data_IF_363165549088
#
_entry.id   IF_363165549088
#
_cell.length_a   1.000
_cell.length_b   1.000
_cell.length_c   1.000
_cell.angle_alpha   90.00
_cell.angle_beta   90.00
_cell.angle_gamma   90.00
#
_symmetry.space_group_name_H-M   'P 1'
#
loop_
_entity.id
_entity.type
_entity.pdbx_description
1 polymer ?
#
# COMPACT_ATOMS: atom_id res chain seq x y z
N UNK A 1 -5.76 36.96 9.32
CA UNK A 1 -4.54 36.56 8.46
C UNK A 1 -4.40 35.11 8.82
N UNK A 2 -4.45 34.34 7.25
CA UNK A 2 -4.15 32.98 7.49
C UNK A 2 -2.73 32.19 7.13
N UNK A 3 -2.34 31.87 8.73
CA UNK A 3 -1.12 31.21 8.72
C UNK A 3 -0.86 30.55 8.09
N UNK A 4 0.52 30.93 7.02
CA UNK A 4 1.37 30.00 6.18
C UNK A 4 2.29 28.59 6.81
N UNK A 5 2.44 28.12 6.36
CA UNK A 5 3.08 27.22 6.39
C UNK A 5 4.62 27.14 6.40
N UNK A 6 5.02 27.66 7.19
CA UNK A 6 7.07 27.99 6.77
C UNK A 6 7.85 26.20 6.91
N UNK A 7 8.97 26.57 6.57
CA UNK A 7 9.83 25.28 6.42
C UNK A 7 10.24 24.70 8.14
N UNK A 8 10.64 25.68 8.98
CA UNK A 8 10.83 26.03 10.33
C UNK A 8 9.83 25.46 11.00
N UNK A 9 8.56 25.66 11.12
CA UNK A 9 7.51 25.14 11.35
C UNK A 9 6.98 23.69 11.16
N UNK A 10 6.95 23.18 9.58
CA UNK A 10 7.22 22.45 9.29
C UNK A 10 8.10 21.10 10.03
N UNK A 11 9.32 21.70 10.04
CA UNK A 11 10.56 21.44 10.89
C UNK A 11 9.63 20.90 12.44
N UNK A 12 9.93 21.70 13.34
CA UNK A 12 9.39 21.49 14.65
C UNK A 12 8.22 20.51 14.65
N UNK A 13 7.20 20.55 13.68
CA UNK A 13 6.13 19.56 13.52
C UNK A 13 6.41 18.37 13.39
N UNK A 14 7.19 17.76 12.84
CA UNK A 14 8.06 16.68 12.00
C UNK A 14 8.53 15.92 13.25
N UNK A 15 9.48 16.85 14.27
CA UNK A 15 9.91 16.58 15.09
C UNK A 15 9.49 16.25 16.43
N UNK A 16 8.22 16.80 16.59
CA UNK A 16 7.11 16.50 17.44
C UNK A 16 6.09 15.26 17.48
N UNK A 17 6.05 15.05 15.83
CA UNK A 17 5.89 13.64 15.46
C UNK A 17 6.44 12.38 15.76
N UNK A 18 7.81 12.71 16.45
CA UNK A 18 8.96 11.78 16.62
C UNK A 18 9.43 11.21 15.33
N UNK A 19 10.12 12.25 14.24
CA UNK A 19 11.16 12.67 12.92
C UNK A 19 12.33 13.12 13.66
N UNK A 20 13.74 12.41 13.61
CA UNK A 20 15.02 12.26 14.12
C UNK A 20 15.67 12.88 12.81
N UNK A 21 17.26 13.52 13.49
CA UNK A 21 18.22 13.13 12.19
C UNK A 21 18.75 12.32 11.90
N UNK A 22 18.16 11.28 11.95
CA UNK A 22 18.46 10.25 11.92
C UNK A 22 17.25 8.93 11.44
N UNK A 23 16.40 9.53 10.96
CA UNK A 23 15.08 9.24 10.83
C UNK A 23 15.39 8.11 9.06
N UNK A 24 14.87 7.05 8.73
CA UNK A 24 14.62 6.71 7.48
C UNK A 24 13.02 7.00 7.27
N UNK A 25 12.79 7.56 6.51
CA UNK A 25 11.27 7.98 6.47
C UNK A 25 10.69 7.48 5.01
N UNK A 26 9.11 6.74 5.08
CA UNK A 26 8.82 6.32 3.50
C UNK A 26 7.40 7.41 4.12
N UNK A 27 7.32 8.13 2.87
CA UNK A 27 6.47 9.47 3.17
C UNK A 27 5.17 9.38 1.88
N UNK A 28 3.91 9.57 2.03
CA UNK A 28 2.71 9.59 1.43
C UNK A 28 2.46 10.84 1.69
N UNK A 29 1.75 11.96 0.88
CA UNK A 29 1.50 13.05 0.74
C UNK A 29 0.51 13.63 -0.11
N UNK A 30 -0.25 14.46 0.39
CA UNK A 30 -0.50 15.73 -0.89
C UNK A 30 -1.18 16.96 0.27
N UNK A 31 0.24 17.77 -1.22
CA UNK A 31 0.67 19.20 -0.81
C UNK A 31 -0.76 20.15 -0.30
N UNK A 32 -2.01 20.19 -1.05
CA UNK A 32 -3.29 20.43 -1.24
C UNK A 32 -4.03 20.43 0.29
N UNK A 33 -3.80 19.57 0.96
CA UNK A 33 -3.99 19.22 2.37
C UNK A 33 -3.87 20.41 3.47
N UNK A 34 -2.11 20.80 3.13
CA UNK A 34 -1.82 21.98 4.17
C UNK A 34 -2.38 23.62 4.07
N UNK A 35 -2.97 24.13 3.08
CA UNK A 35 -3.84 25.26 2.75
C UNK A 35 -2.72 25.73 2.10
N UNK A 36 -2.40 26.63 2.50
CA UNK A 36 -1.03 27.57 2.07
C UNK A 36 0.19 27.43 2.70
N UNK A 37 1.10 26.50 1.48
CA UNK A 37 2.76 26.47 1.87
C UNK A 37 3.64 27.23 1.11
N UNK A 38 4.04 28.47 1.72
CA UNK A 38 5.34 28.85 1.92
C UNK A 38 6.00 28.12 0.96
N UNK A 39 6.57 28.81 -0.62
CA UNK A 39 7.42 27.37 -1.05
C UNK A 39 6.71 26.89 -1.87
N UNK A 40 5.68 26.09 -1.44
CA UNK A 40 4.98 25.00 -1.56
C UNK A 40 6.03 23.78 -1.66
N UNK A 41 5.82 22.63 -2.91
CA UNK A 41 6.47 21.50 -2.30
C UNK A 41 7.58 21.58 -2.06
N UNK A 42 8.43 22.52 -2.49
CA UNK A 42 9.91 22.39 -2.47
C UNK A 42 10.16 22.54 -0.66
N UNK A 43 9.15 23.55 -0.16
CA UNK A 43 9.04 23.99 1.17
C UNK A 43 9.30 22.23 2.07
N UNK A 44 8.31 21.50 1.53
CA UNK A 44 8.02 20.28 2.21
C UNK A 44 9.16 19.51 2.38
N UNK A 45 9.62 19.13 0.44
CA UNK A 45 10.83 18.20 0.96
C UNK A 45 11.79 19.19 1.69
N UNK A 46 12.20 20.41 1.88
CA UNK A 46 13.36 21.14 2.18
C UNK A 46 13.16 20.65 3.74
N UNK A 47 12.04 21.07 4.55
CA UNK A 47 11.77 20.45 5.64
C UNK A 47 11.75 18.90 6.48
N UNK A 48 11.69 18.02 4.76
CA UNK A 48 11.63 16.69 5.84
C UNK A 48 12.88 16.06 5.32
N UNK A 49 13.92 16.83 4.69
CA UNK A 49 15.37 16.97 4.66
C UNK A 49 16.17 16.93 6.07
N UNK A 50 16.07 18.47 6.33
CA UNK A 50 16.38 18.99 7.73
C UNK A 50 15.53 18.47 8.82
N UNK A 51 14.55 17.50 8.60
CA UNK A 51 14.35 17.04 10.03
C UNK A 51 14.60 15.72 10.07
N UNK A 52 14.99 15.03 8.74
CA UNK A 52 15.70 13.18 8.96
C UNK A 52 17.43 13.85 8.74
N UNK A 53 17.96 15.14 9.19
CA UNK A 53 19.23 15.28 8.71
C UNK A 53 20.06 14.42 7.29
N UNK A 54 20.87 14.57 7.59
CA UNK A 54 22.02 14.16 6.48
C UNK A 54 22.46 12.55 6.46
N UNK A 55 21.96 11.96 7.85
CA UNK A 55 21.89 10.59 7.85
C UNK A 55 20.94 9.93 7.73
N UNK A 56 19.67 10.21 7.85
CA UNK A 56 18.40 9.56 7.82
C UNK A 56 18.36 9.77 6.04
N UNK A 57 17.33 9.32 5.74
CA UNK A 57 16.63 9.29 4.26
C UNK A 57 14.99 9.72 4.10
N UNK A 58 14.66 10.37 2.54
CA UNK A 58 13.06 10.90 2.76
C UNK A 58 13.24 9.61 1.41
N UNK A 59 12.07 8.51 1.51
CA UNK A 59 11.58 8.15 0.33
C UNK A 59 10.46 8.39 0.09
N UNK A 60 9.23 8.48 -1.34
CA UNK A 60 8.08 8.81 -1.45
C UNK A 60 7.55 7.72 -2.91
N UNK A 61 6.54 7.45 -2.62
CA UNK A 61 6.10 6.93 -4.21
C UNK A 61 6.38 7.50 -5.51
N UNK A 62 6.76 6.83 -6.41
CA UNK A 62 6.94 7.78 -7.89
C UNK A 62 6.52 6.50 -8.88
N UNK A 63 5.06 6.20 -8.41
CA UNK A 63 4.48 4.82 -9.22
C UNK A 63 4.42 5.79 -10.90
N UNK A 64 4.47 4.56 -11.88
CA UNK A 64 4.12 4.95 -13.23
C UNK A 64 2.80 4.83 -13.88
N UNK A 65 3.03 4.67 -14.97
CA UNK A 65 1.38 4.92 -15.39
C UNK A 65 1.61 3.64 -16.61
N UNK A 66 2.42 2.54 -16.12
CA UNK A 66 2.47 1.23 -16.54
C UNK A 66 1.52 0.23 -16.18
N UNK A 67 0.68 0.93 -15.02
CA UNK A 67 -0.49 0.21 -14.21
C UNK A 67 -1.74 0.19 -15.28
N UNK A 68 -1.77 1.40 -16.29
CA UNK A 68 -2.86 1.39 -16.76
C UNK A 68 -3.00 1.43 -18.18
N UNK A 69 -2.01 0.99 -19.26
CA UNK A 69 -1.57 1.69 -20.15
C UNK A 69 -0.66 0.45 -20.83
N UNK A 70 -0.92 -0.63 -21.88
CA UNK A 70 -0.58 -0.47 -22.71
C UNK A 70 1.00 -0.23 -23.05
N UNK A 71 1.33 1.02 -23.11
CA UNK A 71 2.80 1.32 -23.00
C UNK A 71 3.55 1.24 -21.71
N UNK A 72 3.43 0.24 -21.55
CA UNK A 72 4.66 -0.65 -20.30
C UNK A 72 5.72 0.41 -20.46
N UNK A 73 6.06 1.13 -19.26
CA UNK A 73 6.60 2.25 -19.07
C UNK A 73 8.19 0.88 -19.22
N UNK A 74 8.13 -0.15 -19.20
CA UNK A 74 9.45 -1.33 -19.36
C UNK A 74 9.96 -1.23 -20.71
N UNK A 75 9.14 -0.68 -21.83
CA UNK A 75 10.24 -0.22 -22.82
C UNK A 75 11.45 0.10 -22.65
N UNK A 76 11.91 0.87 -21.64
CA UNK A 76 13.44 1.25 -21.56
C UNK A 76 13.80 0.16 -20.38
N UNK A 77 13.11 -0.48 -19.98
CA UNK A 77 13.75 -1.40 -18.92
C UNK A 77 13.61 -3.01 -19.42
N UNK A 78 12.95 -3.11 -20.02
CA UNK A 78 12.74 -4.46 -21.02
C UNK A 78 13.59 -5.72 -20.96
N UNK A 79 15.43 -5.17 -21.27
CA UNK A 79 16.41 -6.25 -21.15
C UNK A 79 16.82 -6.52 -19.31
N UNK A 80 15.81 -6.01 -18.07
CA UNK A 80 16.45 -5.84 -17.01
C UNK A 80 17.53 -4.97 -17.04
N UNK A 81 16.62 -3.68 -16.25
CA UNK A 81 17.12 -2.75 -15.94
C UNK A 81 18.69 -3.35 -14.87
N UNK A 82 19.59 -3.22 -15.90
CA UNK A 82 21.00 -3.78 -15.20
C UNK A 82 22.37 -2.87 -14.17
N UNK A 83 21.06 -1.87 -14.05
CA UNK A 83 21.80 -1.06 -12.93
C UNK A 83 21.23 -1.49 -11.24
N UNK A 84 21.64 -0.95 -10.62
CA UNK A 84 21.55 -1.43 -9.16
C UNK A 84 20.17 -0.35 -8.68
N UNK A 85 20.17 1.00 -9.43
CA UNK A 85 19.12 1.73 -8.89
C UNK A 85 18.39 1.77 -10.47
N UNK A 86 17.10 3.04 -10.55
CA UNK A 86 16.74 3.39 -11.79
C UNK A 86 17.34 4.25 -12.53
N UNK A 87 17.72 4.96 -13.41
CA UNK A 87 18.15 6.07 -13.82
C UNK A 87 16.75 6.88 -14.98
N UNK A 88 15.33 6.15 -14.40
CA UNK A 88 14.68 6.65 -15.12
C UNK A 88 13.97 7.80 -15.07
N UNK A 89 13.90 8.91 -15.35
CA UNK A 89 13.79 10.57 -15.24
C UNK A 89 11.92 10.90 -15.66
N UNK A 90 11.31 9.41 -15.75
CA UNK A 90 9.74 9.46 -16.19
C UNK A 90 8.96 10.09 -15.11
N UNK A 91 8.02 10.92 -14.94
CA UNK A 91 7.54 11.66 -14.00
C UNK A 91 6.51 10.58 -13.18
N UNK A 92 6.22 10.87 -11.81
CA UNK A 92 5.54 9.68 -11.13
C UNK A 92 3.84 10.68 -11.49
N UNK A 93 3.08 9.56 -10.58
CA UNK A 93 1.50 10.19 -10.57
C UNK A 93 1.37 10.54 -9.29
N UNK A 94 2.07 10.09 -7.96
CA UNK A 94 1.34 9.78 -6.78
C UNK A 94 1.60 11.04 -6.01
N UNK A 95 1.58 12.39 -6.42
CA UNK A 95 1.70 13.56 -6.04
C UNK A 95 2.89 15.18 -6.24
N UNK A 96 2.37 15.66 -5.80
CA UNK A 96 3.61 16.99 -6.20
C UNK A 96 5.10 16.98 -5.17
N UNK A 97 4.61 16.46 -3.91
CA UNK A 97 5.96 16.51 -3.44
C UNK A 97 6.73 15.22 -3.41
N UNK A 98 5.82 14.04 -4.18
CA UNK A 98 7.01 13.01 -4.40
C UNK A 98 7.66 13.23 -5.56
N UNK A 99 6.89 14.02 -6.52
CA UNK A 99 7.62 14.81 -7.31
C UNK A 99 8.69 15.85 -7.46
N UNK A 100 8.64 16.50 -6.79
CA UNK A 100 9.65 17.69 -6.45
C UNK A 100 11.05 16.67 -5.65
N UNK A 101 10.40 15.51 -5.19
CA UNK A 101 11.85 14.91 -4.53
C UNK A 101 12.38 14.34 -5.46
N UNK A 102 11.94 13.68 -6.54
CA UNK A 102 12.26 12.83 -8.12
C UNK A 102 12.83 14.40 -8.55
N UNK A 103 12.90 15.20 -8.40
CA UNK A 103 13.68 16.42 -9.30
C UNK A 103 15.16 17.02 -8.38
N UNK A 104 14.84 16.45 -7.25
CA UNK A 104 16.31 17.11 -7.09
C UNK A 104 17.77 16.43 -6.97
N UNK A 105 18.49 17.43 -7.20
CA UNK A 105 19.76 16.27 -8.00
C UNK A 105 19.98 15.46 -7.35
N UNK A 106 20.26 15.00 -5.81
CA UNK A 106 20.99 14.06 -5.14
C UNK A 106 19.92 12.88 -5.11
N UNK A 107 18.69 12.75 -6.50
CA UNK A 107 17.63 12.03 -6.21
C UNK A 107 17.74 10.78 -6.17
N UNK A 108 17.58 9.33 -6.16
CA UNK A 108 17.65 8.05 -6.37
C UNK A 108 16.67 7.51 -6.29
N UNK A 109 16.42 6.48 -7.52
CA UNK A 109 14.92 5.43 -7.96
C UNK A 109 15.21 4.06 -7.48
N UNK A 110 14.43 3.49 -7.24
CA UNK A 110 14.19 2.22 -7.17
C UNK A 110 14.18 1.46 -8.08
N UNK A 111 14.07 0.63 -8.54
CA UNK A 111 13.19 -0.38 -10.08
C UNK A 111 12.65 -1.08 -10.10
N UNK A 112 11.20 -1.19 -9.81
CA UNK A 112 10.10 -1.58 -9.87
C UNK A 112 9.31 -1.00 -11.67
N UNK A 113 8.74 -2.23 -12.26
CA UNK A 113 7.83 -1.30 -13.40
C UNK A 113 6.93 -0.27 -13.38
N UNK A 114 5.68 -0.99 -12.21
CA UNK A 114 4.70 -0.05 -11.92
C UNK A 114 4.80 1.16 -10.65
N UNK A 115 5.39 -0.09 -9.34
CA UNK A 115 5.67 1.33 -8.03
C UNK A 115 6.86 1.53 -7.78
N UNK A 116 7.43 2.07 -8.38
CA UNK A 116 8.70 2.61 -8.72
C UNK A 116 8.90 3.74 -7.61
N UNK A 117 9.90 4.25 -6.03
CA UNK A 117 9.96 4.55 -5.44
C UNK A 117 11.07 5.61 -5.54
N UNK A 118 11.11 7.35 -4.86
CA UNK A 118 12.48 8.04 -5.44
C UNK A 118 12.54 8.53 -4.30
N UNK A 119 14.10 9.27 -3.75
CA UNK A 119 14.41 9.21 -2.33
C UNK A 119 15.37 9.70 -2.43
N UNK A 120 15.95 10.63 -1.44
CA UNK A 120 17.23 11.46 -0.53
C UNK A 120 17.75 11.46 0.58
N UNK A 121 19.27 11.51 0.66
CA UNK A 121 19.68 11.19 1.78
C UNK A 121 21.13 10.13 1.88
N UNK A 122 21.44 9.84 3.14
CA UNK A 122 22.37 9.31 3.45
C UNK A 122 22.50 7.66 2.88
N UNK A 123 20.87 7.16 3.82
CA UNK A 123 20.58 6.03 3.04
C UNK A 123 19.80 5.20 2.15
N UNK A 124 18.79 6.96 1.39
CA UNK A 124 18.38 6.17 -0.06
C UNK A 124 18.91 5.47 -0.63
N UNK A 125 19.63 5.30 -1.24
CA UNK A 125 20.61 3.96 -1.94
C UNK A 125 19.71 2.32 -1.00
N UNK A 126 20.38 2.32 0.17
CA UNK A 126 20.15 1.33 0.78
C UNK A 126 18.72 0.82 0.97
N UNK A 127 17.72 1.82 1.02
CA UNK A 127 16.40 1.64 1.24
C UNK A 127 15.65 1.40 -0.65
N UNK A 128 16.55 1.80 -1.22
CA UNK A 128 15.54 1.83 -2.67
C UNK A 128 16.40 0.69 -4.06
N UNK A 129 17.38 0.25 -3.91
CA UNK A 129 17.95 -0.83 -4.14
C UNK A 129 17.24 -2.23 -3.66
N UNK A 130 17.76 -3.33 -4.60
CA UNK A 130 16.84 -4.66 -4.35
C UNK A 130 16.11 -4.48 -5.63
N UNK A 131 14.55 -3.46 -5.20
CA UNK A 131 13.30 -3.54 -6.17
C UNK A 131 12.97 -4.24 -7.39
N UNK A 132 14.38 -3.94 -7.92
CA UNK A 132 14.35 -4.90 -9.58
C UNK A 132 14.32 -6.22 -9.16
N UNK A 133 14.90 -7.11 -8.28
CA UNK A 133 14.51 -8.12 -8.11
C UNK A 133 12.84 -8.83 -7.43
N UNK A 134 12.08 -8.02 -7.00
CA UNK A 134 11.15 -7.99 -6.43
C UNK A 134 10.11 -8.57 -7.29
N UNK A 135 9.37 -9.74 -6.79
CA UNK A 135 8.67 -10.25 -8.05
C UNK A 135 7.16 -9.78 -7.78
N UNK A 136 6.93 -8.82 -7.07
CA UNK A 136 5.55 -7.94 -6.84
C UNK A 136 6.00 -6.66 -6.38
N UNK A 137 4.80 -5.63 -6.24
CA UNK A 137 5.03 -4.07 -5.72
C UNK A 137 5.95 -3.97 -4.49
N UNK A 138 5.29 -5.23 -3.63
CA UNK A 138 5.50 -4.82 -2.09
C UNK A 138 6.45 -6.20 -1.76
N UNK A 139 6.83 -6.99 -2.56
CA UNK A 139 7.48 -8.28 -1.93
C UNK A 139 8.78 -7.64 -1.31
N UNK A 140 9.56 -9.10 -1.38
CA UNK A 140 11.35 -8.68 0.00
C UNK A 140 11.62 -7.89 -0.47
N UNK A 141 11.80 -7.45 -1.77
CA UNK A 141 12.95 -6.63 -1.79
C UNK A 141 12.38 -5.21 -2.30
N UNK A 142 11.08 -4.98 -1.85
CA UNK A 142 10.73 -3.78 -1.93
C UNK A 142 11.16 -2.62 -1.04
N UNK A 143 10.84 -1.50 -0.96
CA UNK A 143 11.37 -0.25 0.10
C UNK A 143 10.80 -0.58 1.11
N UNK A 144 9.99 -1.30 1.45
CA UNK A 144 9.29 -1.41 2.92
C UNK A 144 9.74 -2.29 3.85
N UNK A 145 10.80 -3.29 2.97
CA UNK A 145 11.41 -4.24 4.32
C UNK A 145 12.55 -3.57 4.38
N UNK A 146 13.28 -3.11 3.84
CA UNK A 146 14.45 -2.21 4.18
C UNK A 146 13.87 -1.18 5.06
N UNK A 147 13.01 -0.30 4.84
CA UNK A 147 12.58 0.50 6.04
C UNK A 147 12.34 -0.07 7.47
N UNK A 148 11.88 -0.86 7.37
CA UNK A 148 11.42 -2.32 8.64
C UNK A 148 12.35 -2.55 9.08
N UNK A 149 13.52 -2.98 8.67
CA UNK A 149 15.23 -3.55 8.67
C UNK A 149 15.67 -2.07 9.96
N UNK A 150 15.46 -1.43 9.21
CA UNK A 150 16.26 -0.04 9.53
C UNK A 150 15.45 1.12 10.40
N UNK A 151 14.46 0.32 11.14
CA UNK A 151 13.47 0.32 12.07
C UNK A 151 13.18 1.99 11.80
N UNK A 152 12.54 2.19 10.80
CA UNK A 152 12.39 3.72 9.57
C UNK A 152 10.77 3.52 10.20
N UNK A 153 10.21 5.08 9.77
CA UNK A 153 8.86 5.65 9.63
C UNK A 153 8.07 6.16 8.53
N UNK A 154 7.05 5.25 8.51
CA UNK A 154 5.58 5.24 7.96
C UNK A 154 5.13 6.97 8.21
N UNK A 155 5.12 7.78 7.18
CA UNK A 155 4.83 8.89 7.31
C UNK A 155 3.58 9.45 6.09
N UNK A 156 2.43 9.64 6.32
CA UNK A 156 1.03 10.17 6.08
C UNK A 156 0.99 11.53 6.46
N UNK A 157 1.16 12.27 5.19
CA UNK A 157 0.82 14.02 5.30
C UNK A 157 -0.07 14.29 4.45
N UNK A 158 -1.33 14.68 4.96
CA UNK A 158 -2.60 15.38 4.71
C UNK A 158 -3.41 13.76 3.78
N UNK A 159 -2.58 12.58 3.81
CA UNK A 159 -3.21 11.74 3.60
C UNK A 159 -3.58 10.63 4.14
N UNK A 160 -4.79 9.43 4.04
CA UNK A 160 -5.10 8.44 5.39
C UNK A 160 -4.50 7.38 4.68
N UNK A 161 -5.12 6.62 5.83
CA UNK A 161 -4.29 5.21 5.36
C UNK A 161 -4.89 4.18 3.98
N UNK A 162 -5.92 4.63 3.56
CA UNK A 162 -6.18 4.34 1.92
C UNK A 162 -4.81 4.45 0.90
N UNK A 163 -4.10 5.69 1.79
CA UNK A 163 -2.65 5.84 0.54
C UNK A 163 -1.62 4.95 1.24
N UNK A 164 -1.81 4.51 2.15
CA UNK A 164 -0.64 3.24 2.55
C UNK A 164 -0.31 1.93 1.53
N UNK A 165 -0.04 2.00 1.21
CA UNK A 165 0.60 1.15 0.35
C UNK A 165 1.33 -0.65 1.09
N UNK A 166 2.11 0.17 2.02
CA UNK A 166 2.43 -0.98 3.11
C UNK A 166 2.09 -2.53 3.79
N UNK A 167 0.66 -1.88 3.89
CA UNK A 167 -0.60 -2.67 4.18
C UNK A 167 0.02 -3.78 3.23
N UNK A 168 -0.09 -3.93 1.70
CA UNK A 168 0.09 -4.98 1.05
C UNK A 168 1.27 -5.81 0.63
N UNK A 169 2.03 -5.38 1.57
CA UNK A 169 2.79 -6.05 1.92
C UNK A 169 2.90 -7.17 2.99
N UNK A 170 2.16 -7.22 3.80
CA UNK A 170 1.48 -8.70 4.45
C UNK A 170 0.83 -9.81 3.71
N UNK A 171 -0.03 -8.90 2.83
CA UNK A 171 -0.92 -9.99 1.76
C UNK A 171 -0.25 -10.64 1.10
N UNK A 172 1.52 -9.79 0.44
CA UNK A 172 1.65 -10.60 -0.60
C UNK A 172 2.37 -11.97 0.27
N UNK A 173 3.06 -11.47 1.87
CA UNK A 173 3.97 -12.43 1.96
C UNK A 173 3.35 -13.40 2.78
N UNK A 174 1.86 -13.18 3.04
CA UNK A 174 1.12 -14.34 3.54
C UNK A 174 0.29 -15.65 2.42
N UNK A 175 0.55 -14.26 0.92
CA UNK A 175 -0.29 -15.07 0.10
C UNK A 175 -1.93 -15.61 0.66
N UNK A 176 -2.14 -14.33 0.75
CA UNK A 176 -3.82 -14.00 1.52
C UNK A 176 -4.66 -14.57 0.54
N UNK A 177 -5.78 -15.36 1.02
CA UNK A 177 -6.61 -15.88 0.31
C UNK A 177 -7.20 -15.02 -0.93
N UNK A 178 -7.42 -14.10 -0.71
CA UNK A 178 -7.67 -12.75 -1.61
C UNK A 178 -6.67 -11.95 -2.51
N UNK A 179 -5.31 -12.51 -2.39
CA UNK A 179 -4.84 -12.17 -3.06
C UNK A 179 -4.50 -12.81 -4.70
N UNK A 180 -5.04 -12.26 -5.66
CA UNK A 180 -5.10 -12.61 -7.18
C UNK A 180 -3.90 -12.92 -7.70
N UNK A 181 -3.75 -13.47 -9.28
CA UNK A 181 -2.67 -14.08 -9.73
C UNK A 181 -1.62 -12.44 -9.83
N UNK A 182 -0.50 -12.96 -9.94
CA UNK A 182 0.23 -11.95 -10.51
C UNK A 182 0.31 -12.03 -11.88
N UNK A 183 0.92 -10.83 -12.81
CA UNK A 183 1.21 -10.32 -13.82
C UNK A 183 2.54 -10.58 -14.08
N UNK A 184 3.46 -11.68 -14.39
CA UNK A 184 4.56 -11.68 -14.30
C UNK A 184 5.53 -11.09 -15.27
N UNK A 185 5.03 -10.43 -16.36
CA UNK A 185 5.58 -9.30 -17.10
C UNK A 185 5.34 -7.98 -16.69
N UNK A 186 4.33 -8.16 -15.73
CA UNK A 186 4.23 -6.21 -15.22
C UNK A 186 4.88 -6.25 -13.65
N UNK A 187 5.69 -7.43 -12.91
CA UNK A 187 5.54 -7.47 -11.68
C UNK A 187 4.42 -7.35 -10.83
N UNK A 188 3.36 -7.40 -11.48
CA UNK A 188 2.39 -6.62 -10.77
C UNK A 188 1.13 -8.21 -10.24
N UNK A 189 1.39 -8.23 -8.80
CA UNK A 189 0.40 -8.28 -7.96
C UNK A 189 -1.34 -7.89 -8.54
N UNK A 190 -1.80 -8.49 -8.70
CA UNK A 190 -3.11 -7.57 -9.75
C UNK A 190 -3.79 -8.20 -8.05
N UNK A 191 -3.97 -7.31 -7.30
CA UNK A 191 -4.63 -7.16 -6.13
C UNK A 191 -5.94 -7.56 -5.97
N UNK A 192 -6.76 -7.54 -6.94
CA UNK A 192 -8.05 -8.01 -7.35
C UNK A 192 -8.29 -9.53 -7.25
N UNK A 193 -9.13 -9.91 -6.61
CA UNK A 193 -9.94 -10.99 -6.23
C UNK A 193 -10.33 -11.65 -4.91
N UNK A 194 -11.67 -11.60 -4.53
CA UNK A 194 -12.65 -12.05 -3.07
C UNK A 194 -11.92 -11.01 -2.17
N UNK A 195 -13.19 -9.98 -2.44
CA UNK A 195 -13.48 -9.06 -0.78
C UNK A 195 -12.81 -7.85 -0.85
N UNK A 196 -13.61 -6.55 -0.77
CA UNK A 196 -13.90 -5.20 -0.54
C UNK A 196 -12.37 -4.98 0.33
N UNK A 197 -11.29 -4.34 0.38
CA UNK A 197 -10.38 -4.13 1.33
C UNK A 197 -11.52 -2.82 2.24
N UNK A 198 -10.87 -3.21 3.76
CA UNK A 198 -11.42 -2.47 4.54
C UNK A 198 -10.11 -1.41 4.20
N UNK A 199 -9.17 -0.79 4.17
CA UNK A 199 -8.65 -0.09 3.97
C UNK A 199 -9.33 1.39 2.73
N UNK A 200 -10.09 0.92 1.39
CA UNK A 200 -10.53 1.67 0.46
C UNK A 200 -12.06 2.01 1.00
N UNK A 201 -12.91 0.87 1.62
CA UNK A 201 -14.26 1.36 1.39
C UNK A 201 -14.57 1.57 2.89
N UNK A 202 -13.80 1.48 4.01
CA UNK A 202 -13.92 2.23 5.23
C UNK A 202 -12.63 2.47 6.01
N UNK A 203 -12.07 3.21 5.51
CA UNK A 203 -10.11 3.83 5.79
C UNK A 203 -10.36 4.60 7.40
N UNK A 204 -11.61 5.20 7.34
CA UNK A 204 -11.41 5.50 9.00
C UNK A 204 -11.74 4.77 10.31
N UNK A 205 -12.41 3.48 9.95
CA UNK A 205 -12.28 2.46 10.68
C UNK A 205 -11.46 0.94 10.64
N UNK A 206 -10.26 1.59 9.56
CA UNK A 206 -9.17 0.51 10.18
C UNK A 206 -7.86 2.09 10.96
N UNK A 207 -8.33 3.25 10.43
CA UNK A 207 -7.39 3.83 10.95
C UNK A 207 -7.41 4.61 12.34
N UNK A 208 -8.76 3.85 12.98
CA UNK A 208 -9.18 3.93 14.03
C UNK A 208 -8.41 2.94 14.89
N UNK A 209 -8.74 1.90 14.40
CA UNK A 209 -8.07 0.59 15.03
C UNK A 209 -6.57 1.20 15.21
N UNK A 210 -6.23 1.21 14.10
CA UNK A 210 -4.37 1.65 14.46
C UNK A 210 -4.19 2.49 15.53
N UNK A 211 -5.01 3.41 15.50
CA UNK A 211 -5.00 4.95 17.06
C UNK A 211 -5.54 4.01 18.32
N UNK A 212 -6.20 3.12 18.37
CA UNK A 212 -6.61 2.40 19.90
C UNK A 212 -5.19 1.19 19.73
N UNK A 213 -4.59 0.60 18.71
CA UNK A 213 -3.94 -0.21 19.09
C UNK A 213 -2.60 0.64 19.70
N UNK A 214 -2.56 1.74 19.59
CA UNK A 214 -1.32 3.31 20.32
C UNK A 214 -0.69 2.71 19.22
N UNK A 215 -0.50 2.50 18.18
CA UNK A 215 0.90 2.64 16.82
C UNK A 215 0.58 4.13 15.93
N UNK A 216 -0.06 4.55 16.16
CA UNK A 216 -0.37 5.79 15.61
C UNK A 216 -0.05 7.26 15.91
N UNK A 217 1.19 8.33 15.92
CA UNK A 217 1.42 9.43 16.43
C UNK A 217 0.63 10.20 15.54
N UNK A 218 -0.01 11.48 15.84
CA UNK A 218 -1.24 12.71 15.26
C UNK A 218 -0.59 13.76 15.27
N UNK A 219 -0.67 14.42 14.44
CA UNK A 219 -0.84 16.32 14.85
C UNK A 219 -1.11 16.93 13.53
N UNK A 220 -1.00 18.63 13.22
CA UNK A 220 -1.65 19.02 12.32
C UNK A 220 -0.42 20.09 11.72
N UNK A 221 -0.42 19.88 10.51
CA UNK A 221 0.56 20.94 9.88
C UNK A 221 -0.21 21.77 8.71
N UNK A 222 0.15 22.72 9.16
CA UNK A 222 -1.29 23.79 8.66
C UNK A 222 -3.11 23.14 8.84
N UNK A 223 -3.04 22.77 7.30
CA UNK A 223 -4.40 21.98 7.39
C UNK A 223 -4.44 20.79 7.66
N UNK A 224 -3.80 19.67 7.25
CA UNK A 224 -3.06 18.85 7.51
C UNK A 224 -3.58 18.23 8.32
N UNK A 225 -4.13 16.76 8.49
CA UNK A 225 -3.78 15.80 9.79
C UNK A 225 -2.40 15.08 8.84
N UNK A 226 -1.50 14.88 9.80
CA UNK A 226 -0.45 13.98 9.75
C UNK A 226 -0.22 13.09 10.51
N UNK A 227 -0.05 11.92 10.37
CA UNK A 227 0.50 10.46 10.99
C UNK A 227 1.73 10.16 10.89
N UNK A 228 2.39 9.34 12.06
CA UNK A 228 3.42 8.77 11.85
C UNK A 228 3.60 7.12 12.41
N UNK A 229 3.91 6.18 12.20
CA UNK A 229 4.01 5.11 12.33
C UNK A 229 5.35 4.85 11.77
N UNK A 230 5.76 3.74 13.34
CA UNK A 230 7.05 2.70 12.88
C UNK A 230 6.98 1.74 12.07
N UNK A 231 7.71 1.25 11.14
CA UNK A 231 7.69 0.24 10.57
C UNK A 231 7.23 -1.34 10.93
N UNK A 232 8.45 -1.27 12.15
CA UNK A 232 8.21 -2.69 12.83
C UNK A 232 6.93 -2.70 13.42
N UNK A 233 6.72 -1.54 14.19
CA UNK A 233 5.03 -1.58 14.95
C UNK A 233 4.33 -2.04 14.41
N UNK A 234 4.01 -1.29 13.15
CA UNK A 234 2.98 -1.60 11.84
C UNK A 234 3.15 -3.21 11.36
N UNK A 235 4.69 -3.65 11.05
CA UNK A 235 5.08 -4.92 10.85
C UNK A 235 4.13 -5.99 11.72
N UNK A 236 4.55 -6.07 12.73
CA UNK A 236 3.98 -6.62 13.61
C UNK A 236 2.63 -6.97 14.46
N UNK A 237 2.00 -5.67 14.18
CA UNK A 237 0.38 -5.81 14.02
C UNK A 237 0.00 -6.27 13.03
N UNK A 238 0.52 -5.88 11.55
CA UNK A 238 -0.04 -6.87 10.80
C UNK A 238 0.43 -8.65 10.57
N UNK A 239 1.48 -8.76 10.77
CA UNK A 239 1.66 -10.31 11.19
C UNK A 239 0.98 -10.96 11.92
N UNK A 240 0.75 -10.22 13.25
CA UNK A 240 0.09 -10.97 14.02
C UNK A 240 -1.67 -10.98 13.83
N UNK A 241 -2.53 -10.05 13.51
CA UNK A 241 -3.92 -10.09 13.57
C UNK A 241 -4.14 -10.99 11.73
N UNK A 242 -3.49 -10.92 11.04
CA UNK A 242 -3.37 -11.59 9.87
C UNK A 242 -2.75 -13.39 9.88
N UNK A 243 -2.35 -13.66 10.95
CA UNK A 243 -2.62 -15.11 11.88
C UNK A 243 -3.05 -15.48 12.49
N UNK A 244 -3.96 -14.93 13.14
CA UNK A 244 -5.45 -14.82 13.34
C UNK A 244 -6.26 -15.14 12.69
N UNK A 245 -6.33 -14.01 11.70
CA UNK A 245 -7.71 -13.67 10.11
C UNK A 245 -6.78 -13.54 8.96
N UNK A 246 -6.50 -14.51 8.08
CA UNK A 246 -5.69 -14.02 6.97
C UNK A 246 -6.98 -13.67 5.57
N UNK A 247 -8.26 -12.96 6.50
CA UNK A 247 -8.82 -12.33 5.68
C UNK A 247 -9.57 -11.21 6.18
N UNK A 248 -8.80 -10.79 7.72
CA UNK A 248 -9.13 -9.80 8.54
C UNK A 248 -8.90 -7.74 7.57
N UNK A 249 -8.25 -7.76 6.91
CA UNK A 249 -8.28 -6.98 5.76
C UNK A 249 -9.37 -6.47 4.48
N UNK A 250 -10.13 -7.47 4.39
CA UNK A 250 -10.82 -7.75 3.10
C UNK A 250 -12.46 -7.79 4.10
N UNK A 251 -13.65 -6.76 3.42
CA UNK A 251 -14.90 -7.60 3.44
C UNK A 251 -15.60 -8.64 2.37
N UNK A 252 -16.43 -9.38 3.30
CA UNK A 252 -16.40 -10.68 2.66
C UNK A 252 -18.02 -10.90 3.46
N UNK A 253 -18.85 -10.50 1.99
CA UNK A 253 -20.54 -11.32 1.81
C UNK A 253 -20.54 -12.89 3.03
N UNK A 254 -20.70 -12.83 3.76
CA UNK A 254 -20.73 -14.44 4.68
C UNK A 254 -22.28 -14.68 4.56
N UNK A 255 -23.45 -14.00 4.37
CA UNK A 255 -24.78 -14.12 4.46
C UNK A 255 -25.84 -13.24 3.52
N UNK A 256 -26.73 -13.98 3.11
CA UNK A 256 -27.68 -13.54 1.86
C UNK A 256 -28.09 -11.91 2.14
N UNK A 257 -28.33 -11.73 3.79
CA UNK A 257 -28.24 -10.23 4.06
C UNK A 257 -27.03 -10.18 4.27
N UNK A 258 -26.31 -8.82 4.08
CA UNK A 258 -24.87 -8.80 4.31
C UNK A 258 -24.76 -7.28 4.33
N UNK A 259 -23.94 -6.59 5.39
CA UNK A 259 -23.76 -5.18 5.75
C UNK A 259 -21.98 -5.36 5.80
N UNK A 260 -21.61 -4.66 4.70
CA UNK A 260 -20.28 -4.14 5.04
C UNK A 260 -19.56 -3.63 6.05
N UNK A 261 -20.67 -2.55 6.41
CA UNK A 261 -20.09 -1.60 7.82
C UNK A 261 -20.09 -2.64 8.65
N UNK A 262 -20.91 -3.45 9.12
CA UNK A 262 -21.06 -4.03 10.26
C UNK A 262 -19.91 -5.25 10.39
N UNK A 263 -19.69 -5.84 8.42
CA UNK A 263 -18.55 -6.51 8.91
C UNK A 263 -17.11 -5.95 8.90
N UNK A 264 -16.57 -4.61 8.33
CA UNK A 264 -15.92 -3.74 8.73
C UNK A 264 -15.82 -3.87 10.42
N UNK A 265 -16.34 -3.31 11.62
CA UNK A 265 -16.11 -3.06 12.70
C UNK A 265 -15.92 -4.36 13.16
N UNK A 266 -16.44 -5.72 12.99
CA UNK A 266 -16.47 -6.82 13.26
C UNK A 266 -15.29 -7.07 13.16
N UNK A 267 -14.32 -7.44 12.28
CA UNK A 267 -13.40 -7.53 11.73
C UNK A 267 -12.17 -6.58 12.54
N UNK A 268 -12.45 -5.30 12.31
CA UNK A 268 -11.58 -4.05 13.14
C UNK A 268 -11.43 -4.41 14.64
N UNK A 269 -12.81 -4.91 15.35
CA UNK A 269 -12.79 -5.23 17.13
C UNK A 269 -11.91 -6.49 17.09
N UNK A 270 -12.05 -7.15 16.03
CA UNK A 270 -11.47 -8.79 16.51
C UNK A 270 -9.89 -8.46 16.01
N UNK A 271 -8.96 -7.31 15.11
CA UNK A 271 -7.70 -6.79 15.26
C UNK A 271 -7.73 -6.84 16.66
N UNK A 272 -8.34 -5.50 16.62
CA UNK A 272 -7.61 -5.08 18.63
C UNK A 272 -7.90 -5.62 19.58
N UNK A 273 -8.57 -6.83 19.73
CA UNK A 273 -8.47 -7.75 20.40
C UNK A 273 -7.12 -9.18 20.25
N UNK A 274 -7.13 -8.99 19.34
CA UNK A 274 -6.03 -10.51 18.87
C UNK A 274 -4.52 -9.28 19.47
N UNK A 275 -4.83 -8.21 18.71
CA UNK A 275 -3.42 -7.41 18.85
C UNK A 275 -3.65 -7.24 20.29
N UNK A 276 -3.95 -6.90 21.51
CA UNK A 276 -4.51 -6.69 22.69
C UNK A 276 -4.13 -7.84 23.83
N UNK A 277 -4.31 -8.73 23.40
CA UNK A 277 -4.41 -10.35 24.50
C UNK A 277 -3.06 -10.67 23.71
N UNK A 278 -2.65 -11.02 22.41
CA UNK A 278 -1.59 -11.96 21.67
C UNK A 278 -0.65 -10.61 21.56
N UNK A 279 -0.51 -9.59 22.00
CA UNK A 279 0.91 -8.72 21.73
C UNK A 279 2.36 -8.98 21.49
N UNK A 280 2.81 -8.87 20.12
CA UNK A 280 3.77 -9.57 20.11
C UNK A 280 5.34 -8.50 19.64
N UNK A 281 5.77 -7.39 20.28
CA UNK A 281 6.34 -6.32 19.79
C UNK A 281 7.54 -6.97 18.59
N UNK A 282 7.89 -8.22 19.10
CA UNK A 282 8.79 -8.74 17.60
C UNK A 282 8.36 -9.55 16.42
N UNK A 283 6.97 -9.26 16.13
CA UNK A 283 6.14 -10.42 15.21
C UNK A 283 6.60 -10.02 13.87
N UNK A 284 7.12 -8.32 13.45
CA UNK A 284 7.51 -8.07 12.13
C UNK A 284 9.04 -8.88 12.00
N UNK A 285 9.86 -9.71 13.14
CA UNK A 285 11.08 -10.96 12.89
C UNK A 285 10.55 -12.15 11.70
N UNK A 286 9.17 -12.20 12.22
CA UNK A 286 9.08 -13.80 11.35
C UNK A 286 7.94 -13.11 10.61
N UNK A 287 7.54 -12.07 10.48
CA UNK A 287 7.14 -11.65 8.87
C UNK A 287 8.32 -10.97 8.06
N UNK A 288 9.48 -11.07 8.42
CA UNK A 288 10.90 -10.80 7.63
C UNK A 288 11.76 -11.95 7.61
N UNK A 289 11.24 -12.99 8.25
CA UNK A 289 11.85 -14.32 7.90
C UNK A 289 10.81 -15.26 7.02
N UNK A 290 9.49 -14.77 7.37
CA UNK A 290 8.73 -15.18 6.61
C UNK A 290 8.55 -14.68 4.65
N UNK A 291 9.22 -13.49 4.61
CA UNK A 291 9.21 -12.71 2.88
C UNK A 291 10.00 -13.22 2.24
N UNK A 292 11.16 -14.44 3.28
CA UNK A 292 12.74 -14.84 2.34
C UNK A 292 12.05 -16.43 1.19
N UNK A 293 10.98 -16.94 1.75
CA UNK A 293 10.27 -17.58 1.26
C UNK A 293 10.04 -17.24 0.03
N UNK A 294 10.13 -17.78 -1.67
CA UNK A 294 9.42 -17.49 -2.62
C UNK A 294 7.81 -18.16 -2.28
N UNK A 295 7.28 -17.08 -2.51
CA UNK A 295 5.01 -17.43 -2.35
C UNK A 295 5.01 -17.42 -4.26
N UNK A 296 4.34 -18.56 -4.17
CA UNK A 296 3.97 -18.59 -5.84
C UNK A 296 2.97 -17.88 -5.56
N UNK A 297 1.89 -16.84 -6.11
CA UNK A 297 0.57 -16.30 -6.01
C UNK A 297 0.05 -16.99 -6.28
N UNK A 298 -1.25 -17.43 -6.05
CA UNK A 298 -2.52 -17.90 -5.95
C UNK A 298 -3.05 -16.96 -7.39
N UNK A 299 -3.48 -18.20 -8.29
CA UNK A 299 -3.86 -17.97 -9.83
C UNK A 299 -5.26 -17.90 -9.76
N UNK A 300 -5.99 -16.99 -10.25
CA UNK A 300 -7.55 -17.50 -9.99
C UNK A 300 -8.05 -16.92 -12.10
N UNK A 301 -8.32 -17.97 -12.68
CA UNK A 301 -9.02 -17.92 -13.56
C UNK A 301 -10.67 -17.99 -13.74
N UNK A 302 -10.97 -16.90 -15.20
CA UNK A 302 -12.25 -17.07 -15.14
C UNK A 302 -12.88 -18.61 -15.93
N UNK A 303 -13.90 -19.16 -15.20
CA UNK A 303 -14.98 -20.10 -15.95
C UNK A 303 -15.77 -19.97 -16.66
N UNK A 304 -15.53 -20.78 -17.57
CA UNK A 304 -16.51 -20.89 -18.48
C UNK A 304 -18.00 -20.85 -18.34
N UNK A 305 -18.15 -21.89 -17.19
CA UNK A 305 -19.01 -22.58 -16.45
C UNK A 305 -19.32 -21.87 -14.74
N UNK A 306 -20.34 -20.89 -14.64
CA UNK A 306 -20.13 -20.40 -13.60
C UNK A 306 -21.77 -21.23 -12.99
N UNK A 307 -21.01 -21.06 -11.67
CA UNK A 307 -22.49 -21.60 -10.49
C UNK A 307 -23.44 -20.88 -10.48
N UNK A 308 -24.18 -20.90 -11.57
CA UNK A 308 -25.56 -19.65 -11.50
C UNK A 308 -26.53 -20.00 -10.28
N UNK A 309 -26.22 -20.61 -9.38
CA UNK A 309 -27.26 -20.94 -8.02
C UNK A 309 -26.42 -20.38 -6.99
N UNK A 310 -25.13 -19.77 -7.01
CA UNK A 310 -24.59 -18.83 -6.67
C UNK A 310 -24.91 -17.51 -5.95
N UNK A 311 -25.54 -16.70 -4.55
CA UNK A 311 -25.72 -16.25 -4.44
C UNK A 311 -25.20 -14.35 -4.88
N UNK A 312 -23.69 -14.80 -5.24
CA UNK A 312 -22.70 -13.77 -5.28
C UNK A 312 -22.82 -13.60 -7.01
N UNK A 313 -23.18 -14.45 -7.78
CA UNK A 313 -23.25 -14.54 -9.53
C UNK A 313 -23.88 -13.31 -9.48
N UNK A 314 -23.87 -12.62 -10.87
CA UNK A 314 -24.73 -11.82 -11.06
C UNK A 314 -24.72 -11.74 -12.58
N UNK A 315 -24.85 -12.23 -13.29
CA UNK A 315 -24.74 -12.72 -14.74
C UNK A 315 -23.43 -12.46 -15.41
N UNK A 316 -23.80 -11.96 -16.77
CA UNK A 316 -22.61 -11.20 -17.86
C UNK A 316 -22.67 -9.69 -18.09
N UNK A 317 -21.47 -8.90 -17.40
CA UNK A 317 -21.38 -7.75 -17.78
C UNK A 317 -19.81 -7.76 -18.38
N UNK A 318 -19.92 -6.68 -19.64
CA UNK A 318 -18.78 -6.52 -20.74
C UNK A 318 -18.07 -7.86 -20.79
N UNK A 319 -19.32 -8.68 -21.56
CA UNK A 319 -18.55 -10.30 -21.79
C UNK A 319 -18.81 -11.23 -20.82
N UNK A 320 -17.84 -10.89 -19.90
CA UNK A 320 -17.20 -11.96 -18.65
C UNK A 320 -18.60 -12.56 -17.81
N UNK A 321 -18.63 -13.20 -17.26
CA UNK A 321 -19.40 -13.55 -15.62
C UNK A 321 -18.77 -12.98 -14.81
N UNK A 322 -20.10 -12.51 -14.16
CA UNK A 322 -19.92 -11.58 -12.50
C UNK A 322 -19.91 -12.51 -11.18
N UNK A 323 -18.89 -11.71 -10.42
CA UNK A 323 -19.32 -12.56 -8.86
C UNK A 323 -19.15 -11.20 -8.18
N UNK A 324 -20.40 -10.74 -7.59
CA UNK A 324 -20.24 -9.84 -6.44
C UNK A 324 -19.21 -9.80 -5.46
N UNK A 325 -18.67 -11.38 -5.20
CA UNK A 325 -17.65 -11.78 -4.02
C UNK A 325 -16.69 -11.25 -4.71
N UNK A 326 -15.86 -10.77 -5.92
CA UNK A 326 -14.92 -10.63 -6.35
C UNK A 326 -14.79 -8.89 -7.16
N UNK A 327 -13.55 -8.74 -7.05
CA UNK A 327 -13.24 -7.25 -7.89
C UNK A 327 -13.00 -7.32 -9.45
N UNK A 328 -12.59 -5.96 -10.07
CA UNK A 328 -12.68 -6.13 -11.63
C UNK A 328 -11.51 -7.07 -11.72
N UNK A 329 -11.11 -7.75 -13.08
CA UNK A 329 -9.59 -8.23 -13.43
C UNK A 329 -8.93 -7.33 -13.30
N UNK A 330 -7.29 -7.29 -13.36
CA UNK A 330 -6.60 -6.22 -13.69
C UNK A 330 -6.17 -5.96 -15.58
N UNK A 331 -6.70 -6.72 -15.78
CA UNK A 331 -6.84 -6.70 -17.48
C UNK A 331 -7.64 -5.83 -18.04
N UNK A 332 -8.82 -5.63 -17.42
CA UNK A 332 -9.73 -4.52 -18.02
C UNK A 332 -9.33 -3.28 -17.50
N UNK A 333 -9.32 -2.37 -18.25
CA UNK A 333 -8.55 -0.70 -18.78
C UNK A 333 -9.65 -0.49 -17.27
N UNK A 334 -9.11 -0.07 -16.16
CA UNK A 334 -9.37 1.41 -15.44
C UNK A 334 -9.51 2.04 -16.13
N UNK A 335 -9.06 2.80 -17.49
CA UNK A 335 -9.21 4.03 -17.94
C UNK A 335 -11.19 3.84 -18.47
N UNK A 336 -11.45 2.68 -18.30
CA UNK A 336 -12.77 2.30 -19.23
C UNK A 336 -14.18 2.72 -17.95
N UNK A 337 -13.72 2.98 -16.48
CA UNK A 337 -14.18 2.76 -15.22
C UNK A 337 -14.32 4.51 -15.20
N UNK A 338 -15.37 5.30 -14.82
CA UNK A 338 -15.93 6.88 -14.35
C UNK A 338 -15.91 6.38 -12.85
N UNK A 339 -14.97 6.74 -11.76
CA UNK A 339 -15.19 6.27 -10.60
C UNK A 339 -15.38 4.74 -10.05
N UNK A 340 -14.73 5.15 -9.08
CA UNK A 340 -14.44 3.49 -8.27
C UNK A 340 -16.10 2.69 -8.29
N UNK A 341 -16.33 2.33 -9.81
CA UNK A 341 -17.20 1.25 -9.88
C UNK A 341 -17.08 0.31 -8.51
N UNK A 342 -18.20 -0.32 -8.39
CA UNK A 342 -19.23 -0.68 -7.76
C UNK A 342 -19.15 -2.40 -8.89
N UNK A 343 -18.85 -2.31 -9.68
CA UNK A 343 -18.97 -3.57 -10.17
C UNK A 343 -18.18 -4.90 -10.17
N UNK A 344 -19.17 -6.05 -9.96
CA UNK A 344 -18.69 -7.00 -9.66
C UNK A 344 -17.56 -7.37 -10.36
N UNK A 345 -16.61 -8.54 -9.60
CA UNK A 345 -15.26 -9.19 -10.36
C UNK A 345 -15.75 -10.06 -11.03
N UNK A 346 -14.87 -11.10 -11.94
CA UNK A 346 -14.88 -11.93 -12.85
C UNK A 346 -15.51 -13.59 -11.44
N UNK A 347 -16.16 -13.69 -12.49
CA UNK A 347 -16.72 -15.21 -11.25
C UNK A 347 -15.33 -16.54 -11.58
N UNK A 348 -15.06 -17.11 -10.57
CA UNK A 348 -13.80 -17.99 -10.19
C UNK A 348 -14.41 -19.04 -9.40
N UNK A 349 -15.74 -19.96 -9.52
CA UNK A 349 -16.66 -20.68 -8.94
C UNK A 349 -15.21 -22.00 -8.50
N UNK A 350 -14.77 -22.62 -9.50
CA UNK A 350 -13.94 -23.85 -9.22
C UNK A 350 -12.68 -23.86 -8.47
N UNK A 351 -12.25 -22.33 -8.33
CA UNK A 351 -11.05 -21.77 -7.71
C UNK A 351 -11.35 -20.90 -6.65
N UNK A 352 -12.92 -20.91 -6.03
CA UNK A 352 -12.77 -20.25 -4.76
C UNK A 352 -12.85 -20.36 -3.68
N UNK A 353 -12.06 -20.13 -3.04
CA UNK A 353 -11.77 -20.34 -1.65
C UNK A 353 -12.59 -20.02 -0.65
N UNK A 354 -13.89 -19.88 -0.87
CA UNK A 354 -14.85 -19.24 -0.35
C UNK A 354 -15.56 -19.93 0.92
N UNK A 355 -15.40 -20.02 2.58
CA UNK A 355 -15.86 -21.09 3.10
C UNK A 355 -17.17 -21.06 3.60
N UNK A 356 -17.88 -21.79 3.00
CA UNK A 356 -19.26 -22.27 2.77
C UNK A 356 -19.83 -21.66 1.23
N UNK A 357 -19.50 -22.79 0.48
CA UNK A 357 -20.15 -23.82 -0.27
C UNK A 357 -19.72 -25.03 -0.61
N UNK A 358 -18.45 -24.91 -0.30
CA UNK A 358 -17.65 -26.33 -0.43
C UNK A 358 -17.90 -27.26 0.79
N UNK A 359 -19.09 -27.64 0.69
CA UNK A 359 -19.28 -29.35 1.54
C UNK A 359 -20.22 -29.65 0.47
N UNK A 360 -20.25 -30.98 -0.16
CA UNK A 360 -21.45 -31.96 -0.67
C UNK A 360 -22.59 -32.31 0.12
#
# INVERSE_FOLDING_TARGET
MTSHVTQAAMVERLERLGIRPTSHIMVHASLSRFGHVEGGAETVVAALREATGPAGAVIAPSFRDAVRSDNYALSLCLAQCPQRLCNSRQRGFTGKIGETLREQPDSLRSCHPTHSWVGVGGDADSLLEGHRHSPTPCGRESPFFRLMEQDGVLLLLGVGINSLTNLHAVEDVRNVPYLSAIDPSRRHATYTTSGRRIQYHFPELLFQTLVTADLVRTMRIGQAACHAMGARDLGSFLWTVTEDDPWCLVLRPVKETYDPQQDAAEKTQRMLQCWQSCRENAAWERFLHASREPVEPVQFQETAEPRTDCPAYRGRIREHHRCAANDLPPWESFEEFDDWTDEPGIVTCWQCNWPEFNTP
#
